data_IF_243913779558
#
_entry.id   IF_243913779558
#
_cell.length_a   1.000
_cell.length_b   1.000
_cell.length_c   1.000
_cell.angle_alpha   90.00
_cell.angle_beta   90.00
_cell.angle_gamma   90.00
#
_symmetry.space_group_name_H-M   'P 1'
#
loop_
_entity.id
_entity.type
_entity.pdbx_description
1 polymer ?
#
# COMPACT_ATOMS: atom_id res chain seq x y z
N UNK A 1 47.82 -16.77 -30.69
CA UNK A 1 48.81 -16.31 -32.00
C UNK A 1 48.24 -16.93 -32.78
N UNK A 2 47.84 -15.82 -33.98
CA UNK A 2 47.26 -16.13 -35.22
C UNK A 2 48.24 -15.68 -36.08
N UNK A 3 49.40 -15.39 -35.92
CA UNK A 3 50.19 -15.88 -37.36
C UNK A 3 50.37 -16.27 -38.39
N UNK A 4 50.48 -15.95 -39.15
CA UNK A 4 50.50 -16.78 -40.91
C UNK A 4 49.15 -17.55 -40.89
N UNK A 5 47.74 -17.28 -40.22
CA UNK A 5 46.48 -17.82 -40.44
C UNK A 5 45.97 -16.73 -41.47
N UNK A 6 44.90 -17.72 -42.57
CA UNK A 6 43.97 -16.56 -43.14
C UNK A 6 42.77 -16.38 -42.44
N UNK A 7 42.58 -14.93 -42.83
CA UNK A 7 41.35 -14.52 -41.70
C UNK A 7 40.60 -15.34 -41.21
N UNK A 8 40.17 -16.46 -42.06
CA UNK A 8 39.00 -17.71 -42.27
C UNK A 8 39.45 -18.55 -41.05
N UNK A 9 40.75 -18.70 -41.10
CA UNK A 9 41.51 -20.32 -40.00
C UNK A 9 41.22 -19.03 -38.65
N UNK A 10 42.11 -17.81 -38.85
CA UNK A 10 42.15 -17.33 -37.61
C UNK A 10 40.78 -17.14 -36.66
N UNK A 11 39.70 -17.02 -37.49
CA UNK A 11 38.60 -16.71 -37.10
C UNK A 11 37.64 -17.93 -36.35
N UNK A 12 38.04 -18.93 -36.86
CA UNK A 12 37.69 -20.58 -36.35
C UNK A 12 38.85 -21.15 -35.64
N UNK A 13 39.81 -20.66 -35.08
CA UNK A 13 40.83 -20.90 -33.78
C UNK A 13 39.86 -20.28 -33.08
N UNK A 14 39.59 -19.18 -32.99
CA UNK A 14 39.89 -17.67 -32.10
C UNK A 14 38.30 -17.93 -31.25
N UNK A 15 37.22 -18.35 -32.12
CA UNK A 15 35.68 -18.86 -32.10
C UNK A 15 35.91 -20.20 -30.78
N UNK A 16 36.64 -21.11 -31.29
CA UNK A 16 37.16 -22.26 -30.58
C UNK A 16 38.03 -22.74 -29.25
N UNK A 17 38.93 -21.23 -29.17
CA UNK A 17 39.79 -21.00 -27.95
C UNK A 17 38.92 -20.39 -26.88
N UNK A 18 38.19 -19.15 -27.39
CA UNK A 18 37.52 -17.79 -26.50
C UNK A 18 36.07 -18.38 -26.06
N UNK A 19 35.97 -19.36 -25.44
CA UNK A 19 34.60 -19.36 -24.98
C UNK A 19 34.27 -19.07 -23.59
N UNK A 20 33.49 -18.03 -23.61
CA UNK A 20 32.89 -17.62 -22.28
C UNK A 20 32.31 -18.41 -21.38
N UNK A 21 32.63 -18.60 -19.98
CA UNK A 21 31.84 -19.59 -18.73
C UNK A 21 30.80 -18.67 -18.26
N UNK A 22 30.15 -19.43 -17.26
CA UNK A 22 29.15 -19.00 -17.19
C UNK A 22 29.17 -17.75 -15.81
N UNK A 23 27.75 -16.85 -16.24
CA UNK A 23 27.90 -15.91 -15.04
C UNK A 23 27.07 -16.38 -13.88
N UNK A 24 27.89 -16.46 -12.90
CA UNK A 24 26.90 -16.39 -11.67
C UNK A 24 26.35 -15.51 -10.89
N UNK A 25 24.89 -15.52 -10.67
CA UNK A 25 24.00 -14.06 -10.41
C UNK A 25 23.85 -14.63 -9.21
N UNK A 26 23.99 -13.90 -8.02
CA UNK A 26 23.53 -14.11 -6.88
C UNK A 26 22.34 -13.92 -5.99
N UNK A 27 21.52 -14.23 -5.38
CA UNK A 27 20.31 -13.89 -4.04
C UNK A 27 20.42 -15.35 -3.11
N UNK A 28 20.89 -14.65 -1.66
CA UNK A 28 21.39 -15.60 -0.52
C UNK A 28 21.34 -16.44 -1.44
N UNK A 29 20.80 -17.88 -1.19
CA UNK A 29 20.93 -19.47 -1.02
C UNK A 29 20.57 -19.58 -3.06
N UNK A 30 20.35 -19.05 -3.82
CA UNK A 30 20.00 -19.03 -5.06
C UNK A 30 20.95 -18.06 -6.03
N UNK A 31 21.00 -19.54 -6.62
CA UNK A 31 22.32 -18.61 -8.11
C UNK A 31 22.01 -19.28 -8.94
N UNK A 32 21.95 -17.80 -10.07
CA UNK A 32 21.62 -18.31 -11.63
C UNK A 32 22.81 -18.97 -12.64
N UNK A 33 22.96 -19.61 -12.95
CA UNK A 33 23.81 -19.56 -13.97
C UNK A 33 23.52 -19.63 -15.54
N UNK A 34 24.27 -17.92 -16.20
CA UNK A 34 23.74 -17.94 -17.04
C UNK A 34 24.88 -17.65 -18.18
N UNK A 35 24.82 -18.50 -19.22
CA UNK A 35 25.71 -18.25 -20.34
C UNK A 35 26.05 -17.09 -20.69
N UNK A 36 27.21 -16.24 -20.89
CA UNK A 36 27.41 -14.80 -21.35
C UNK A 36 26.58 -14.80 -23.06
N UNK A 37 26.52 -15.38 -23.88
CA UNK A 37 25.25 -15.44 -25.04
C UNK A 37 23.86 -15.03 -24.63
N UNK A 38 23.39 -16.05 -23.59
CA UNK A 38 22.14 -15.35 -23.18
C UNK A 38 21.91 -14.29 -22.68
N UNK A 39 23.19 -13.80 -21.57
CA UNK A 39 23.01 -12.72 -21.42
C UNK A 39 23.52 -11.34 -22.36
N UNK A 40 23.58 -11.45 -24.13
CA UNK A 40 23.78 -10.80 -25.08
C UNK A 40 25.30 -10.34 -25.07
N UNK A 41 26.26 -10.84 -24.34
CA UNK A 41 27.78 -10.72 -24.67
C UNK A 41 28.36 -11.76 -25.53
N UNK A 42 29.10 -10.82 -26.64
CA UNK A 42 29.89 -12.30 -27.63
C UNK A 42 30.95 -11.33 -27.69
N UNK A 43 32.41 -11.88 -27.98
CA UNK A 43 33.48 -11.32 -28.48
C UNK A 43 33.53 -11.09 -29.89
N UNK A 44 34.01 -9.73 -29.93
CA UNK A 44 34.17 -8.93 -31.56
C UNK A 44 35.63 -9.85 -31.74
N UNK A 45 35.20 -11.12 -32.49
CA UNK A 45 36.52 -11.90 -33.11
C UNK A 45 36.73 -11.25 -34.34
N UNK A 46 35.52 -11.15 -35.14
CA UNK A 46 36.07 -10.51 -36.47
C UNK A 46 36.77 -9.19 -36.49
N UNK A 47 36.16 -8.45 -35.36
CA UNK A 47 36.95 -6.75 -35.35
C UNK A 47 38.59 -7.51 -34.83
N UNK A 48 38.42 -8.25 -34.04
CA UNK A 48 40.15 -8.54 -33.51
C UNK A 48 41.11 -9.72 -34.54
N UNK A 49 40.02 -10.49 -35.37
CA UNK A 49 40.89 -11.26 -36.99
C UNK A 49 41.84 -9.65 -37.69
N UNK A 50 40.84 -8.51 -38.10
CA UNK A 50 40.76 -7.70 -38.48
C UNK A 50 41.90 -6.59 -38.08
N UNK A 51 41.78 -6.41 -36.75
CA UNK A 51 42.86 -5.41 -35.88
C UNK A 51 43.59 -6.30 -36.31
N UNK A 52 43.99 -7.68 -36.09
CA UNK A 52 45.27 -7.95 -36.58
C UNK A 52 45.74 -8.66 -37.89
N UNK A 53 45.07 -8.97 -38.31
CA UNK A 53 45.50 -8.39 -40.02
C UNK A 53 46.23 -7.21 -40.79
N UNK A 54 45.53 -6.24 -39.86
CA UNK A 54 45.99 -4.90 -40.13
C UNK A 54 47.34 -4.36 -39.84
N UNK A 55 48.02 -5.39 -39.21
CA UNK A 55 49.14 -5.16 -38.16
C UNK A 55 50.34 -4.83 -39.09
N UNK A 56 51.14 -3.76 -39.71
CA UNK A 56 51.66 -4.12 -40.44
C UNK A 56 51.83 -4.03 -42.40
N UNK A 57 50.10 -3.51 -42.10
CA UNK A 57 49.59 -2.93 -43.53
C UNK A 57 48.49 -1.61 -43.60
N UNK A 58 49.27 -0.83 -42.43
CA UNK A 58 48.25 0.08 -42.51
C UNK A 58 49.11 1.21 -43.62
N UNK A 59 48.30 2.32 -43.51
CA UNK A 59 48.59 3.36 -44.97
C UNK A 59 50.00 4.00 -44.95
N UNK A 60 50.53 4.25 -43.91
CA UNK A 60 52.06 4.55 -43.74
C UNK A 60 53.30 3.60 -44.38
N UNK A 61 54.01 3.45 -44.91
CA UNK A 61 54.81 2.21 -45.52
C UNK A 61 55.98 2.05 -44.34
N UNK A 62 56.52 3.21 -43.63
CA UNK A 62 57.74 3.38 -42.69
C UNK A 62 57.26 2.31 -41.41
N UNK A 63 56.01 2.93 -40.95
CA UNK A 63 55.31 1.72 -39.50
C UNK A 63 55.16 0.87 -40.09
N UNK A 64 54.74 0.03 -41.01
CA UNK A 64 54.43 -1.40 -41.53
C UNK A 64 55.91 -2.41 -41.57
N UNK A 65 56.76 -1.49 -41.95
CA UNK A 65 58.13 -2.42 -42.43
C UNK A 65 58.99 -2.63 -41.02
N UNK A 66 58.39 -1.68 -40.12
CA UNK A 66 58.97 -1.75 -38.51
C UNK A 66 58.51 -3.02 -37.96
N UNK A 67 57.30 -2.88 -38.29
CA UNK A 67 56.32 -3.64 -37.44
C UNK A 67 56.16 -4.86 -38.04
N UNK A 68 56.32 -5.39 -39.42
CA UNK A 68 56.85 -6.62 -39.78
C UNK A 68 57.78 -7.17 -39.46
N UNK A 69 58.91 -6.43 -39.98
CA UNK A 69 60.34 -6.49 -38.93
C UNK A 69 60.43 -7.10 -37.85
N UNK A 70 60.02 -6.15 -36.43
CA UNK A 70 59.40 -6.92 -35.40
C UNK A 70 58.99 -7.97 -35.09
N UNK A 71 57.78 -8.32 -35.64
CA UNK A 71 56.95 -9.52 -35.62
C UNK A 71 58.15 -10.63 -36.76
N UNK A 72 59.12 -10.89 -37.03
CA UNK A 72 59.48 -11.68 -37.61
C UNK A 72 60.96 -12.16 -37.08
N UNK A 73 61.45 -10.99 -35.87
CA UNK A 73 62.46 -11.40 -34.88
C UNK A 73 62.18 -11.70 -33.87
N UNK A 74 60.74 -11.58 -33.21
CA UNK A 74 60.20 -12.56 -32.61
C UNK A 74 59.14 -11.36 -31.33
N UNK A 75 59.10 -10.23 -31.97
CA UNK A 75 58.13 -9.06 -30.50
C UNK A 75 56.93 -9.82 -31.00
N UNK A 76 56.05 -9.45 -29.95
CA UNK A 76 54.66 -9.92 -30.07
C UNK A 76 53.77 -8.64 -30.28
N UNK A 77 52.50 -8.37 -30.51
CA UNK A 77 51.91 -7.36 -30.92
C UNK A 77 50.46 -8.01 -29.83
N UNK A 78 50.21 -7.18 -29.12
CA UNK A 78 48.82 -7.91 -28.41
C UNK A 78 47.26 -6.96 -29.02
N UNK A 79 46.90 -7.96 -29.50
CA UNK A 79 45.12 -7.46 -30.08
C UNK A 79 44.09 -7.13 -28.68
N UNK A 80 43.92 -6.08 -28.69
CA UNK A 80 42.43 -6.18 -27.60
C UNK A 80 41.07 -7.24 -28.43
N UNK A 81 40.81 -8.16 -27.75
CA UNK A 81 39.53 -8.60 -27.97
C UNK A 81 38.50 -7.88 -27.22
N UNK A 82 37.56 -7.48 -27.99
CA UNK A 82 36.96 -6.35 -27.06
C UNK A 82 35.59 -7.40 -27.26
N UNK A 83 34.17 -6.64 -27.01
CA UNK A 83 33.13 -7.84 -26.83
C UNK A 83 31.76 -6.70 -27.68
N UNK A 84 30.78 -7.75 -28.00
CA UNK A 84 29.80 -7.04 -28.65
C UNK A 84 28.67 -6.98 -27.57
N UNK A 85 27.61 -6.27 -27.49
CA UNK A 85 26.75 -6.28 -26.44
C UNK A 85 24.88 -6.16 -27.42
N UNK A 86 24.34 -7.42 -26.81
CA UNK A 86 22.83 -7.04 -26.90
C UNK A 86 22.20 -6.62 -25.40
N UNK A 87 21.77 -5.12 -25.32
CA UNK A 87 21.56 -4.90 -24.35
C UNK A 87 20.20 -5.51 -23.89
N UNK A 88 19.03 -6.05 -24.86
CA UNK A 88 17.98 -6.68 -25.34
C UNK A 88 17.88 -8.03 -24.28
N UNK A 89 18.90 -8.78 -24.75
CA UNK A 89 19.13 -9.97 -24.12
C UNK A 89 19.14 -9.76 -22.56
N UNK A 90 20.40 -8.98 -21.98
CA UNK A 90 20.56 -8.78 -20.88
C UNK A 90 19.53 -8.19 -19.88
N UNK A 91 18.35 -7.26 -20.20
CA UNK A 91 17.16 -6.84 -19.83
C UNK A 91 16.33 -7.70 -19.52
N UNK A 92 16.45 -8.88 -20.83
CA UNK A 92 15.14 -10.27 -20.30
C UNK A 92 15.78 -10.65 -19.56
N UNK A 93 17.19 -10.97 -19.18
CA UNK A 93 17.12 -11.67 -18.19
C UNK A 93 17.03 -11.35 -16.87
N UNK A 94 17.48 -10.33 -16.78
CA UNK A 94 17.25 -9.34 -16.12
C UNK A 94 15.59 -9.44 -15.24
N UNK A 95 14.92 -9.08 -16.48
CA UNK A 95 13.81 -8.88 -16.25
C UNK A 95 12.71 -10.17 -15.26
N UNK A 96 13.17 -11.61 -15.92
CA UNK A 96 13.04 -12.94 -15.65
C UNK A 96 13.43 -13.39 -13.75
N UNK A 97 14.69 -12.53 -13.78
CA UNK A 97 15.07 -12.41 -12.16
C UNK A 97 13.79 -11.12 -11.88
N UNK A 98 13.57 -10.76 -11.82
CA UNK A 98 12.57 -9.35 -11.24
C UNK A 98 11.70 -10.17 -11.14
N UNK A 99 11.00 -10.76 -11.86
CA UNK A 99 9.54 -11.45 -11.86
C UNK A 99 9.90 -12.62 -10.63
N UNK A 100 10.82 -13.47 -10.50
CA UNK A 100 11.10 -13.80 -8.95
C UNK A 100 11.11 -14.05 -8.07
N UNK A 101 11.67 -12.33 -7.93
CA UNK A 101 11.94 -12.06 -6.63
C UNK A 101 11.08 -10.75 -6.10
N UNK A 102 10.16 -9.87 -7.28
CA UNK A 102 9.72 -9.07 -6.92
C UNK A 102 8.13 -9.66 -6.08
N UNK A 103 8.24 -8.80 -4.92
CA UNK A 103 6.73 -9.17 -4.65
C UNK A 103 6.05 -7.82 -3.93
N UNK A 104 4.89 -7.69 -4.15
CA UNK A 104 4.20 -6.48 -3.23
C UNK A 104 4.10 -6.59 -2.16
N UNK A 105 4.13 -5.34 -0.65
CA UNK A 105 4.18 -5.73 0.18
C UNK A 105 2.47 -6.11 0.52
N UNK A 106 2.66 -6.77 1.79
CA UNK A 106 1.43 -6.95 1.97
C UNK A 106 0.88 -6.60 3.49
N UNK A 107 -0.33 -5.85 3.53
CA UNK A 107 -0.67 -4.67 4.47
C UNK A 107 -1.16 -4.98 5.89
N UNK A 108 -0.53 -4.58 6.72
CA UNK A 108 -1.05 -5.11 8.07
C UNK A 108 -3.02 -5.32 8.30
N UNK A 109 -3.65 -6.32 8.81
CA UNK A 109 -4.98 -6.00 8.56
C UNK A 109 -5.04 -6.22 10.31
N UNK A 110 -6.61 -5.45 10.29
CA UNK A 110 -7.19 -5.80 11.48
C UNK A 110 -8.16 -6.35 11.79
N UNK A 111 -8.30 -7.74 12.44
CA UNK A 111 -9.38 -8.19 12.32
C UNK A 111 -10.07 -8.42 13.73
N UNK A 112 -11.40 -7.52 13.33
CA UNK A 112 -12.36 -7.23 14.78
C UNK A 112 -13.33 -7.99 14.47
N UNK A 113 -13.86 -8.82 15.52
CA UNK A 113 -14.89 -9.62 15.59
C UNK A 113 -15.54 -9.34 16.55
N UNK A 114 -17.20 -8.81 17.07
CA UNK A 114 -17.87 -8.52 18.17
C UNK A 114 -16.52 -9.01 19.90
N UNK A 115 -16.41 -7.45 19.65
CA UNK A 115 -15.12 -7.55 20.81
C UNK A 115 -13.94 -8.15 20.82
N UNK A 116 -13.48 -9.14 19.87
CA UNK A 116 -12.11 -9.53 19.72
C UNK A 116 -11.57 -9.08 18.35
N UNK A 117 -10.27 -8.30 18.97
CA UNK A 117 -9.46 -7.65 17.98
C UNK A 117 -8.22 -8.70 17.94
N UNK A 118 -7.23 -8.52 16.26
CA UNK A 118 -6.42 -9.51 16.08
C UNK A 118 -5.42 -8.50 15.14
N UNK A 119 -4.58 -8.24 15.54
CA UNK A 119 -3.86 -8.06 14.00
C UNK A 119 -2.93 -8.61 13.82
N UNK A 120 -3.48 -8.69 12.15
CA UNK A 120 -2.14 -9.65 11.76
C UNK A 120 -1.16 -9.00 10.95
N UNK A 121 0.35 -8.97 11.04
CA UNK A 121 1.18 -7.86 10.55
C UNK A 121 1.60 -8.51 9.72
N UNK A 122 2.01 -7.55 8.37
CA UNK A 122 2.21 -7.28 7.46
C UNK A 122 3.47 -7.90 6.88
N UNK A 123 3.47 -7.89 5.34
CA UNK A 123 5.10 -8.46 5.11
C UNK A 123 5.53 -7.54 3.96
N UNK A 124 6.81 -7.28 4.32
CA UNK A 124 7.73 -6.10 3.13
C UNK A 124 7.43 -6.87 1.93
N UNK A 125 7.40 -6.07 0.84
CA UNK A 125 7.52 -6.12 -0.54
C UNK A 125 9.17 -6.48 -0.85
N UNK A 126 9.66 -6.76 -1.96
CA UNK A 126 10.89 -6.86 -2.55
C UNK A 126 10.70 -6.24 -4.23
N UNK A 127 11.70 -5.38 -4.08
CA UNK A 127 11.58 -5.06 -6.23
C UNK A 127 13.71 -5.11 -6.01
N UNK A 128 13.93 -5.66 -7.55
CA UNK A 128 15.30 -5.88 -7.85
C UNK A 128 15.49 -4.32 -8.72
N UNK A 129 16.79 -3.38 -8.29
CA UNK A 129 16.72 -2.89 -8.45
C UNK A 129 17.99 -3.26 -10.36
N UNK A 130 16.94 -3.17 -11.11
CA UNK A 130 17.15 -3.65 -12.61
C UNK A 130 18.07 -2.72 -13.06
N UNK A 131 18.75 -1.34 -13.17
CA UNK A 131 19.28 -0.73 -13.69
C UNK A 131 20.76 -0.98 -12.95
N UNK A 132 20.55 -0.91 -11.62
CA UNK A 132 21.95 -0.87 -10.64
C UNK A 132 22.58 -2.56 -10.98
N UNK A 133 21.74 -3.65 -11.23
CA UNK A 133 22.03 -4.73 -11.85
C UNK A 133 22.49 -4.80 -12.70
N UNK A 134 21.83 -3.94 -14.12
CA UNK A 134 22.11 -3.96 -15.07
C UNK A 134 23.91 -3.41 -15.38
N UNK A 135 24.25 -2.39 -14.35
CA UNK A 135 25.42 -1.71 -14.94
C UNK A 135 25.97 -2.66 -13.45
N UNK A 136 25.67 -3.20 -12.55
CA UNK A 136 27.48 -4.52 -12.45
C UNK A 136 27.17 -5.65 -13.14
N UNK A 137 26.43 -6.41 -13.65
CA UNK A 137 26.74 -7.20 -14.80
C UNK A 137 27.53 -6.95 -15.73
N UNK A 138 27.75 -5.54 -16.46
CA UNK A 138 28.04 -4.86 -17.48
C UNK A 138 29.85 -4.73 -16.35
N UNK A 139 29.57 -4.12 -15.78
CA UNK A 139 31.42 -3.23 -14.95
C UNK A 139 31.66 -5.28 -14.78
N UNK A 140 31.18 -5.91 -14.48
CA UNK A 140 31.98 -6.88 -13.96
C UNK A 140 32.10 -7.76 -15.30
N UNK A 141 31.62 -7.95 -16.33
CA UNK A 141 31.73 -8.37 -17.82
C UNK A 141 33.01 -7.43 -18.41
N UNK A 142 33.06 -6.52 -17.87
CA UNK A 142 34.02 -5.86 -18.66
C UNK A 142 35.47 -5.66 -18.15
N UNK A 143 35.87 -5.79 -16.61
CA UNK A 143 36.67 -5.92 -16.07
C UNK A 143 37.38 -7.32 -15.69
N UNK A 144 36.74 -7.85 -16.24
CA UNK A 144 36.93 -9.66 -15.86
C UNK A 144 37.70 -9.88 -16.74
N UNK A 145 39.38 -10.69 -16.39
CA UNK A 145 40.10 -11.24 -16.76
C UNK A 145 40.09 -12.82 -15.53
N UNK A 146 39.14 -13.29 -15.38
CA UNK A 146 38.71 -13.91 -14.74
C UNK A 146 37.56 -14.91 -15.10
N UNK A 147 38.02 -16.38 -14.84
CA UNK A 147 37.28 -17.60 -15.13
C UNK A 147 35.89 -17.93 -14.25
N UNK A 148 35.12 -17.04 -13.17
CA UNK A 148 34.17 -17.03 -12.79
C UNK A 148 33.81 -15.78 -12.25
N UNK A 149 32.68 -15.33 -12.53
CA UNK A 149 32.24 -13.66 -12.16
C UNK A 149 30.38 -14.15 -11.49
N UNK A 150 31.04 -13.42 -10.30
CA UNK A 150 29.69 -13.45 -9.35
C UNK A 150 29.36 -12.07 -9.27
N UNK A 151 27.90 -11.98 -9.59
CA UNK A 151 27.12 -10.66 -9.15
C UNK A 151 26.28 -10.82 -8.30
N UNK A 152 26.11 -9.78 -6.82
CA UNK A 152 24.59 -10.16 -5.97
C UNK A 152 23.76 -9.03 -6.74
N UNK A 153 22.34 -9.03 -6.48
CA UNK A 153 21.52 -8.80 -6.92
C UNK A 153 21.11 -8.20 -5.77
N UNK A 154 21.14 -6.50 -6.67
CA UNK A 154 20.37 -5.49 -5.35
C UNK A 154 19.25 -5.14 -5.99
N UNK A 155 18.51 -5.25 -4.25
CA UNK A 155 17.22 -5.06 -3.99
C UNK A 155 16.74 -4.09 -3.24
N UNK A 156 15.89 -3.30 -3.13
CA UNK A 156 15.04 -2.80 -2.24
C UNK A 156 13.85 -3.23 -1.58
N UNK A 157 14.20 -2.61 -0.54
CA UNK A 157 12.47 -3.06 0.25
C UNK A 157 11.69 -2.46 0.58
N UNK A 158 10.47 -2.72 0.48
CA UNK A 158 9.18 -2.13 0.01
C UNK A 158 8.56 -2.39 1.06
N UNK A 159 8.07 -0.93 2.04
CA UNK A 159 7.67 -1.78 3.37
C UNK A 159 6.02 -1.44 3.49
N UNK A 160 5.24 -2.09 3.73
CA UNK A 160 3.77 -1.52 3.60
C UNK A 160 3.23 0.00 4.42
N UNK A 161 2.22 0.35 3.62
CA UNK A 161 1.69 1.65 4.02
C UNK A 161 1.55 1.45 5.65
N UNK A 162 0.55 0.86 6.10
CA UNK A 162 0.78 0.47 7.19
C UNK A 162 1.14 -0.72 7.91
N UNK A 163 1.83 0.29 9.08
CA UNK A 163 2.91 -1.03 9.55
C UNK A 163 2.32 -1.68 10.86
N UNK A 164 2.42 -2.75 11.33
CA UNK A 164 2.42 -3.69 12.82
C UNK A 164 2.36 -2.49 13.77
N UNK A 165 3.87 -2.18 13.48
CA UNK A 165 4.17 -0.89 15.06
C UNK A 165 2.96 -0.03 15.06
N UNK A 166 2.23 0.66 14.09
CA UNK A 166 1.25 1.30 14.06
C UNK A 166 -0.13 1.36 14.48
N UNK A 167 -0.41 0.03 14.00
CA UNK A 167 -1.68 -0.85 14.84
C UNK A 167 -1.69 -1.33 16.10
N UNK A 168 -0.17 -1.69 16.59
CA UNK A 168 -0.03 -2.63 17.78
C UNK A 168 -1.30 -1.88 18.97
N UNK A 169 -1.37 -0.53 19.05
CA UNK A 169 -1.65 -0.36 20.21
C UNK A 169 -3.11 -0.41 20.34
N UNK A 170 -3.92 -0.84 19.30
CA UNK A 170 -5.60 -1.08 19.34
C UNK A 170 -5.37 -2.38 19.76
N UNK A 171 -5.91 -2.65 20.82
CA UNK A 171 -5.38 -4.20 22.04
C UNK A 171 -6.88 -4.57 22.60
N UNK A 172 -8.32 -3.61 22.67
CA UNK A 172 -9.32 -3.86 22.68
C UNK A 172 -10.06 -2.88 22.37
N UNK A 173 -11.86 -3.43 22.40
CA UNK A 173 -12.80 -2.34 22.35
C UNK A 173 -12.60 -1.33 23.76
N UNK A 174 -13.04 0.49 22.82
CA UNK A 174 -12.80 0.87 24.26
C UNK A 174 -14.14 1.51 24.38
N UNK A 175 -14.80 1.44 23.42
CA UNK A 175 -16.43 1.60 23.95
C UNK A 175 -16.99 0.89 22.77
N UNK A 176 -18.59 1.17 22.95
CA UNK A 176 -19.82 0.47 22.25
C UNK A 176 -21.28 1.10 22.45
N UNK A 177 -21.83 1.50 21.70
CA UNK A 177 -22.89 1.63 21.87
C UNK A 177 -24.16 1.01 20.72
N UNK A 178 -25.59 1.26 21.11
CA UNK A 178 -26.47 -0.27 20.11
C UNK A 178 -27.68 1.20 20.30
N UNK A 179 -28.74 1.34 18.73
CA UNK A 179 -29.84 1.61 19.05
C UNK A 179 -30.72 0.03 18.41
N UNK A 180 -32.14 0.12 18.14
CA UNK A 180 -32.88 -1.03 18.30
C UNK A 180 -33.98 -0.16 17.27
N UNK A 181 -33.79 -0.93 16.10
CA UNK A 181 -34.92 -1.08 14.99
C UNK A 181 -35.64 -2.05 14.26
N UNK A 182 -36.94 -1.43 13.79
CA UNK A 182 -38.45 -2.51 13.51
C UNK A 182 -37.32 -3.01 12.23
N UNK A 183 -37.52 -4.55 12.44
CA UNK A 183 -37.16 -5.36 11.44
C UNK A 183 -38.45 -5.35 9.99
N UNK A 184 -39.43 -5.12 10.45
CA UNK A 184 -40.47 -5.39 9.55
C UNK A 184 -40.64 -4.09 8.60
N UNK A 185 -39.92 -2.88 8.95
CA UNK A 185 -39.64 -1.74 7.78
C UNK A 185 -38.63 -2.16 7.47
N UNK A 186 -38.69 -3.14 6.28
CA UNK A 186 -37.75 -3.44 5.35
C UNK A 186 -36.79 -2.52 4.70
N UNK A 187 -37.75 -1.71 4.18
CA UNK A 187 -36.53 -0.39 3.06
C UNK A 187 -35.87 0.07 4.22
N UNK A 188 -36.60 0.51 5.42
CA UNK A 188 -35.68 1.24 6.52
C UNK A 188 -34.81 0.50 7.08
N UNK A 189 -34.65 -0.94 7.16
CA UNK A 189 -33.68 -1.82 8.15
C UNK A 189 -32.66 -1.84 6.73
N UNK A 190 -32.69 -2.26 5.60
CA UNK A 190 -32.11 -2.38 4.53
C UNK A 190 -31.20 -0.98 4.79
N UNK A 191 -31.76 0.42 4.23
CA UNK A 191 -30.76 1.39 4.17
C UNK A 191 -30.38 1.37 5.44
N UNK A 192 -30.27 1.18 6.97
CA UNK A 192 -29.52 1.04 7.87
C UNK A 192 -28.26 -0.22 7.96
N UNK A 193 -28.78 -0.97 7.12
CA UNK A 193 -27.30 -2.11 7.00
C UNK A 193 -26.29 -1.33 6.02
N UNK A 194 -27.18 -1.12 4.52
CA UNK A 194 -26.08 -0.36 3.71
C UNK A 194 -25.28 0.83 4.23
N UNK A 195 -26.00 1.76 5.02
CA UNK A 195 -25.18 2.61 5.64
C UNK A 195 -23.96 2.44 6.79
N UNK A 196 -24.41 0.96 7.62
CA UNK A 196 -23.15 0.86 8.12
C UNK A 196 -22.37 -0.22 7.39
N UNK A 197 -22.45 -1.07 6.66
CA UNK A 197 -21.39 -1.12 5.87
C UNK A 197 -20.56 -0.43 5.10
N UNK A 198 -20.96 0.26 4.59
CA UNK A 198 -20.88 1.37 4.13
C UNK A 198 -19.12 2.37 5.03
N UNK A 199 -19.76 2.36 5.74
CA UNK A 199 -18.97 2.72 7.20
C UNK A 199 -18.25 2.07 8.07
N UNK A 200 -18.57 0.70 7.76
CA UNK A 200 -17.78 -0.19 8.62
C UNK A 200 -15.89 0.28 8.21
N UNK A 201 -15.65 -0.46 9.69
CA UNK A 201 -13.72 -0.85 9.24
C UNK A 201 -12.84 0.33 9.27
N UNK A 202 -13.43 1.69 9.96
CA UNK A 202 -12.86 2.82 9.66
C UNK A 202 -11.38 2.64 10.75
N UNK A 203 -10.11 2.88 10.02
CA UNK A 203 -9.25 2.91 10.67
C UNK A 203 -8.81 4.88 10.84
N UNK A 204 -8.76 5.40 11.96
CA UNK A 204 -8.51 6.47 12.09
C UNK A 204 -7.12 6.57 12.87
N UNK A 205 -6.11 7.28 12.60
CA UNK A 205 -4.92 7.70 12.67
C UNK A 205 -4.65 8.52 13.59
N UNK A 206 -4.03 9.15 14.77
CA UNK A 206 -3.84 10.39 15.56
C UNK A 206 -3.29 11.51 14.44
N UNK A 207 -4.10 12.18 14.90
CA UNK A 207 -5.05 13.65 14.21
C UNK A 207 -5.93 13.25 13.42
N UNK A 208 -6.18 12.69 12.92
CA UNK A 208 -7.13 12.58 11.44
C UNK A 208 -8.73 12.92 12.08
N UNK A 209 -9.46 13.61 11.38
CA UNK A 209 -10.16 13.90 10.85
C UNK A 209 -11.35 13.22 10.10
N UNK A 210 -12.77 12.62 10.60
CA UNK A 210 -14.00 11.86 9.75
C UNK A 210 -15.12 12.93 9.33
N UNK A 211 -15.69 12.61 8.11
CA UNK A 211 -16.83 13.52 7.78
C UNK A 211 -17.48 12.39 7.60
N UNK A 212 -18.59 12.08 8.43
CA UNK A 212 -19.71 10.68 8.61
C UNK A 212 -20.45 10.52 6.43
N UNK A 213 -20.69 12.27 6.08
CA UNK A 213 -21.48 12.27 4.92
C UNK A 213 -20.33 12.04 3.67
N UNK A 214 -19.26 12.44 3.95
CA UNK A 214 -17.94 12.56 2.88
C UNK A 214 -17.39 10.40 2.85
N UNK A 215 -17.61 10.03 3.98
CA UNK A 215 -17.35 8.64 3.89
C UNK A 215 -18.64 7.79 3.36
N UNK A 216 -19.73 8.27 3.83
CA UNK A 216 -20.75 7.23 3.32
C UNK A 216 -21.39 7.54 1.41
N UNK A 217 -20.70 8.76 1.12
CA UNK A 217 -21.08 9.04 0.10
C UNK A 217 -22.75 9.78 -0.16
N UNK A 218 -23.09 9.78 -1.44
CA UNK A 218 -24.26 10.04 -1.42
C UNK A 218 -25.60 8.92 -1.24
N UNK A 219 -26.54 9.72 -0.67
CA UNK A 219 -27.89 9.11 -0.67
C UNK A 219 -28.86 8.31 -1.69
N UNK A 220 -28.61 7.57 -2.62
CA UNK A 220 -29.48 7.58 -3.48
C UNK A 220 -29.82 5.87 -3.67
N UNK A 221 -30.73 5.55 -4.81
CA UNK A 221 -31.01 4.44 -5.40
C UNK A 221 -29.61 3.55 -6.37
N UNK A 222 -29.50 4.34 -6.61
CA UNK A 222 -27.83 3.64 -7.37
C UNK A 222 -26.97 2.76 -6.88
N UNK A 223 -26.81 4.26 -5.31
CA UNK A 223 -25.67 3.54 -4.54
C UNK A 223 -26.74 2.53 -3.10
N UNK A 224 -27.50 2.14 -3.57
CA UNK A 224 -28.48 0.73 -3.31
C UNK A 224 -29.48 0.94 -1.98
N UNK A 225 -29.40 2.40 -1.76
CA UNK A 225 -30.85 2.84 -1.00
C UNK A 225 -32.18 2.70 -1.28
N UNK A 226 -33.38 2.55 -0.67
CA UNK A 226 -34.54 2.24 -0.82
C UNK A 226 -35.20 3.54 -0.04
N UNK A 227 -36.32 3.57 -0.75
CA UNK A 227 -37.37 4.68 -0.20
C UNK A 227 -38.38 4.60 1.67
N UNK A 228 -37.99 5.14 2.68
CA UNK A 228 -38.29 4.99 3.15
C UNK A 228 -38.85 6.39 4.50
N UNK A 229 -39.70 6.60 5.41
CA UNK A 229 -40.11 7.74 6.00
C UNK A 229 -38.49 8.06 6.20
N UNK A 230 -38.46 9.42 6.18
CA UNK A 230 -37.64 10.27 6.47
C UNK A 230 -38.46 11.80 7.14
N UNK A 231 -37.42 13.00 7.98
CA UNK A 231 -37.75 14.15 8.43
C UNK A 231 -37.33 14.96 6.93
N UNK A 232 -38.47 15.94 7.01
CA UNK A 232 -38.01 17.02 5.91
C UNK A 232 -38.71 18.36 6.42
N UNK A 233 -38.52 19.33 6.89
CA UNK A 233 -38.85 20.56 7.28
C UNK A 233 -39.76 20.29 8.38
N UNK A 234 -39.38 19.57 9.35
CA UNK A 234 -40.11 19.11 11.08
C UNK A 234 -41.45 18.40 10.41
N UNK A 235 -41.45 17.71 8.54
CA UNK A 235 -42.62 16.44 8.80
C UNK A 235 -42.05 15.55 8.74
N UNK A 236 -42.72 13.59 8.83
CA UNK A 236 -42.67 12.88 8.48
C UNK A 236 -42.65 12.51 6.80
N UNK A 237 -42.06 12.47 6.09
CA UNK A 237 -42.24 11.95 4.48
C UNK A 237 -41.64 11.00 3.92
N UNK A 238 -41.96 10.52 2.78
CA UNK A 238 -41.96 8.93 2.20
C UNK A 238 -40.25 9.93 1.51
N UNK A 239 -38.98 9.32 1.46
CA UNK A 239 -37.77 9.96 0.82
C UNK A 239 -36.82 8.88 0.50
N UNK A 240 -35.53 8.89 0.23
CA UNK A 240 -34.26 7.83 0.04
C UNK A 240 -33.47 8.17 1.69
N UNK A 241 -33.03 6.75 1.79
CA UNK A 241 -32.55 6.59 2.89
C UNK A 241 -32.87 7.37 4.09
N UNK A 242 -34.05 6.95 4.42
CA UNK A 242 -34.49 6.86 6.01
C UNK A 242 -34.00 5.62 6.39
N UNK A 243 -33.54 6.12 7.61
CA UNK A 243 -32.84 5.33 8.64
C UNK A 243 -31.36 5.15 8.65
N UNK A 244 -30.81 6.33 7.76
CA UNK A 244 -29.56 6.68 7.72
C UNK A 244 -28.93 7.90 9.22
N UNK A 245 -29.80 8.91 9.44
CA UNK A 245 -29.63 9.65 10.77
C UNK A 245 -29.41 8.65 11.90
N UNK A 246 -29.93 7.20 12.27
CA UNK A 246 -30.19 6.50 13.28
C UNK A 246 -28.56 5.56 12.99
N UNK A 247 -28.13 5.46 12.38
CA UNK A 247 -26.27 5.21 12.51
C UNK A 247 -25.62 6.01 12.67
N UNK A 248 -25.76 7.41 12.40
CA UNK A 248 -24.92 8.27 12.58
C UNK A 248 -25.41 8.60 14.03
N UNK A 249 -26.62 8.63 14.43
CA UNK A 249 -26.85 8.88 16.08
C UNK A 249 -26.27 7.48 16.87
N UNK A 250 -26.21 6.57 16.39
CA UNK A 250 -25.62 5.06 16.97
C UNK A 250 -23.68 5.45 17.01
N UNK A 251 -23.19 6.00 16.04
CA UNK A 251 -21.80 6.57 15.67
C UNK A 251 -21.06 7.28 16.61
N UNK A 252 -22.50 8.55 17.09
CA UNK A 252 -21.98 9.36 17.34
C UNK A 252 -21.69 9.08 19.11
N UNK A 253 -22.88 8.42 19.55
CA UNK A 253 -22.68 7.74 20.75
C UNK A 253 -21.33 7.12 21.50
N UNK A 254 -21.08 6.25 20.45
CA UNK A 254 -19.76 5.29 20.79
C UNK A 254 -18.59 6.35 20.27
N UNK A 255 -18.36 7.55 19.58
CA UNK A 255 -17.76 8.20 19.54
C UNK A 255 -17.42 8.87 20.89
N UNK A 256 -18.39 9.52 21.49
CA UNK A 256 -18.54 9.96 22.63
C UNK A 256 -17.72 9.29 23.84
N UNK A 257 -18.63 7.81 23.82
CA UNK A 257 -17.59 7.23 25.11
C UNK A 257 -16.50 6.69 24.49
N UNK A 258 -15.96 6.60 23.62
CA UNK A 258 -14.63 6.51 23.14
C UNK A 258 -13.91 7.67 23.37
N UNK A 259 -14.43 8.54 23.92
CA UNK A 259 -12.97 9.73 24.10
C UNK A 259 -12.55 10.11 23.06
N UNK A 260 -13.03 10.49 21.44
CA UNK A 260 -12.76 10.89 20.39
C UNK A 260 -13.44 12.10 20.73
N UNK A 261 -12.91 13.08 19.80
CA UNK A 261 -13.30 14.19 20.05
C UNK A 261 -14.41 14.73 18.60
N UNK A 262 -15.84 15.26 19.04
CA UNK A 262 -16.70 15.54 18.25
C UNK A 262 -17.02 17.19 18.04
N UNK A 263 -16.17 16.99 16.46
CA UNK A 263 -16.14 17.85 16.02
C UNK A 263 -17.15 19.04 15.09
N UNK A 264 -18.34 18.14 14.57
CA UNK A 264 -19.54 18.51 14.63
C UNK A 264 -20.84 17.88 14.65
N UNK A 265 -21.68 18.16 15.03
CA UNK A 265 -22.79 17.24 15.43
C UNK A 265 -24.33 18.70 15.65
N UNK A 266 -25.34 17.90 14.76
CA UNK A 266 -26.14 18.67 15.00
C UNK A 266 -27.93 18.15 15.46
N UNK A 267 -28.85 17.74 16.86
CA UNK A 267 -29.57 17.34 17.08
C UNK A 267 -30.89 17.45 15.77
N UNK A 268 -31.82 16.53 15.61
CA UNK A 268 -33.07 16.95 14.87
C UNK A 268 -34.27 18.08 15.31
N UNK A 269 -34.66 18.31 14.83
CA UNK A 269 -35.87 19.11 14.88
C UNK A 269 -36.94 18.25 15.53
N UNK A 270 -37.75 17.33 15.58
CA UNK A 270 -38.20 16.53 16.01
C UNK A 270 -37.57 15.32 17.34
N UNK A 271 -37.79 15.05 18.52
CA UNK A 271 -37.16 13.93 18.55
C UNK A 271 -37.61 12.32 17.96
N UNK A 272 -36.83 11.86 18.62
CA UNK A 272 -36.75 10.32 18.02
C UNK A 272 -36.42 9.33 18.63
N UNK A 273 -37.36 8.42 18.38
CA UNK A 273 -37.75 7.08 19.71
C UNK A 273 -36.04 6.42 19.80
N UNK A 274 -35.38 6.20 19.00
CA UNK A 274 -34.32 4.95 19.47
C UNK A 274 -33.10 5.64 19.91
N UNK A 275 -32.82 6.85 20.81
CA UNK A 275 -31.99 7.19 21.65
C UNK A 275 -32.55 8.33 22.55
N UNK A 276 -31.81 8.20 23.82
CA UNK A 276 -32.71 9.30 24.67
C UNK A 276 -32.21 10.77 24.04
N UNK A 277 -33.27 11.61 24.64
CA UNK A 277 -32.89 13.24 24.00
C UNK A 277 -31.81 13.75 24.34
N UNK A 278 -30.97 14.65 23.65
CA UNK A 278 -29.81 15.28 23.75
C UNK A 278 -28.66 14.04 22.90
N UNK A 279 -29.00 13.06 22.67
CA UNK A 279 -27.82 12.23 21.79
C UNK A 279 -28.19 11.54 20.78
N UNK A 280 -28.91 12.03 20.03
CA UNK A 280 -28.63 12.13 18.73
C UNK A 280 -28.35 13.09 17.93
N UNK A 281 -27.96 12.52 16.49
CA UNK A 281 -27.25 13.47 15.82
C UNK A 281 -27.57 13.59 14.41
N UNK A 282 -28.18 14.35 13.29
CA UNK A 282 -28.66 14.63 12.37
C UNK A 282 -27.84 14.56 11.11
N UNK A 283 -28.14 13.77 10.43
CA UNK A 283 -27.24 13.99 8.78
C UNK A 283 -27.99 14.53 7.65
N UNK A 284 -27.39 15.17 6.87
CA UNK A 284 -28.57 15.00 5.22
C UNK A 284 -27.30 16.09 4.31
N UNK A 285 -27.64 15.11 3.48
CA UNK A 285 -26.74 16.20 2.07
C UNK A 285 -27.85 17.57 1.64
N UNK A 286 -25.69 18.18 1.68
CA UNK A 286 -26.44 19.77 1.76
C UNK A 286 -26.59 20.75 3.15
N UNK A 287 -26.87 19.72 4.02
CA UNK A 287 -27.33 20.22 5.77
C UNK A 287 -25.96 19.48 6.52
N UNK A 288 -26.61 19.13 8.17
CA UNK A 288 -25.65 18.72 8.71
C UNK A 288 -24.85 17.52 9.02
N UNK A 289 -23.65 17.50 9.11
CA UNK A 289 -23.14 16.40 8.91
C UNK A 289 -22.86 16.19 10.51
N UNK A 290 -22.61 14.58 10.48
CA UNK A 290 -21.28 14.20 12.00
C UNK A 290 -19.55 14.35 11.58
N UNK A 291 -19.20 14.85 12.51
CA UNK A 291 -17.28 15.44 11.89
C UNK A 291 -17.11 14.97 13.59
N UNK A 292 -15.65 14.13 13.26
CA UNK A 292 -15.26 13.43 14.77
C UNK A 292 -13.78 13.38 13.91
N UNK A 293 -12.82 13.93 15.54
CA UNK A 293 -11.05 13.85 15.30
C UNK A 293 -11.23 12.55 16.31
N UNK A 294 -9.90 11.85 16.08
CA UNK A 294 -8.83 11.34 16.72
C UNK A 294 -8.07 11.75 17.43
N UNK A 295 -8.24 12.42 18.78
CA UNK A 295 -6.91 13.28 19.28
C UNK A 295 -5.88 12.68 20.44
N UNK A 296 -6.37 10.87 20.49
CA UNK A 296 -5.18 10.03 20.38
C UNK A 296 -3.82 10.08 19.62
N UNK A 297 -2.68 9.96 20.63
CA UNK A 297 -1.17 9.50 19.90
C UNK A 297 -1.39 7.99 19.40
N UNK A 298 -2.67 7.34 19.34
CA UNK A 298 -2.65 5.88 18.80
C UNK A 298 -3.96 5.87 17.93
N UNK A 299 -3.91 5.09 16.94
CA UNK A 299 -5.13 4.91 16.10
C UNK A 299 -6.31 4.15 16.76
N UNK A 300 -7.24 4.69 15.99
CA UNK A 300 -8.84 4.13 16.23
C UNK A 300 -9.56 3.18 15.29
N UNK A 301 -10.00 2.47 15.68
CA UNK A 301 -10.36 1.36 14.52
C UNK A 301 -12.10 1.19 15.09
N UNK A 302 -13.22 1.37 14.41
CA UNK A 302 -14.66 1.31 14.31
C UNK A 302 -15.13 0.69 13.56
N UNK A 303 -15.73 -0.55 14.45
CA UNK A 303 -16.72 -1.48 13.56
C UNK A 303 -18.13 -1.17 13.59
N UNK A 304 -19.11 -1.26 12.56
CA UNK A 304 -20.10 -1.03 12.56
C UNK A 304 -21.11 -2.45 11.58
N UNK A 305 -22.25 -2.72 13.18
CA UNK A 305 -23.12 -3.75 12.71
C UNK A 305 -24.76 -3.27 12.44
N UNK A 306 -25.52 -3.47 11.61
CA UNK A 306 -26.26 -3.56 11.67
C UNK A 306 -26.98 -4.53 10.98
N UNK A 307 -27.81 -5.57 11.97
CA UNK A 307 -28.67 -6.90 11.52
C UNK A 307 -29.43 -7.48 12.93
N UNK A 308 -30.64 -8.36 12.86
CA UNK A 308 -31.77 -8.74 13.66
C UNK A 308 -31.99 -7.44 14.61
N UNK A 309 -32.30 -6.43 13.96
CA UNK A 309 -32.91 -4.86 14.35
C UNK A 309 -32.21 -4.29 15.64
N UNK A 310 -30.39 -4.76 15.85
CA UNK A 310 -29.83 -3.73 16.27
C UNK A 310 -28.49 -3.34 15.17
N UNK A 311 -28.71 -1.97 15.37
CA UNK A 311 -27.41 -1.31 15.07
C UNK A 311 -26.55 -1.01 16.45
N UNK A 312 -25.20 -1.61 15.73
CA UNK A 312 -24.00 -1.54 16.61
C UNK A 312 -23.05 -1.01 16.14
N UNK A 313 -22.80 -0.04 17.22
CA UNK A 313 -21.10 0.61 16.64
C UNK A 313 -20.01 0.33 17.45
N UNK A 314 -19.22 -0.25 17.54
CA UNK A 314 -17.70 -0.87 18.28
C UNK A 314 -16.36 -0.03 18.18
N UNK A 315 -15.87 0.69 18.73
CA UNK A 315 -14.71 1.44 18.82
C UNK A 315 -13.58 0.51 19.88
N UNK A 316 -12.79 0.53 18.31
CA UNK A 316 -11.18 0.16 19.34
C UNK A 316 -10.38 0.83 19.73
N UNK A 317 -8.95 0.41 20.55
CA UNK A 317 -8.23 1.09 20.32
C UNK A 317 -6.83 0.71 21.49
N UNK A 318 -6.27 1.64 22.54
CA UNK A 318 -5.08 1.07 23.32
C UNK A 318 -6.41 1.58 25.21
N UNK A 319 -7.04 0.36 25.33
CA UNK A 319 -7.89 0.38 26.43
C UNK A 319 -6.75 0.69 27.55
N UNK A 320 -5.57 0.85 27.45
CA UNK A 320 -4.89 1.25 28.71
C UNK A 320 -4.44 2.97 28.91
N UNK A 321 -5.35 3.49 28.06
CA UNK A 321 -4.57 4.70 27.47
C UNK A 321 -6.15 5.67 27.00
N UNK A 322 -6.83 4.76 27.21
CA UNK A 322 -8.80 5.41 26.54
C UNK A 322 -8.97 5.97 27.46
N UNK A 323 -9.66 7.34 27.30
CA UNK A 323 -10.46 7.92 28.05
C UNK A 323 -12.02 7.23 28.63
N UNK A 324 -12.06 7.31 29.92
CA UNK A 324 -12.87 6.50 30.53
C UNK A 324 -14.29 7.67 30.81
N UNK A 325 -14.95 7.78 29.45
CA UNK A 325 -16.20 8.87 29.40
C UNK A 325 -17.87 8.19 29.55
N UNK A 326 -18.77 8.48 30.77
CA UNK A 326 -19.61 8.09 30.73
C UNK A 326 -20.52 9.49 30.34
N UNK A 327 -21.74 9.06 29.50
CA UNK A 327 -22.39 10.18 28.92
C UNK A 327 -24.29 10.22 29.54
N UNK A 328 -24.41 11.24 29.72
CA UNK A 328 -25.48 11.08 30.18
C UNK A 328 -26.79 12.57 30.08
N UNK A 329 -28.05 12.53 29.80
CA UNK A 329 -28.83 13.53 28.91
C UNK A 329 -30.32 14.01 30.39
N UNK A 330 -29.52 15.41 31.02
CA UNK A 330 -30.69 15.58 32.06
C UNK A 330 -32.24 16.20 30.76
N UNK A 331 -33.52 15.79 31.08
CA UNK A 331 -34.12 16.63 30.10
C UNK A 331 -34.87 17.57 31.26
N UNK A 332 -35.99 18.69 30.57
CA UNK A 332 -36.02 19.86 30.69
C UNK A 332 -37.79 20.37 29.73
N UNK A 333 -38.66 19.61 30.29
CA UNK A 333 -39.78 19.87 29.09
C UNK A 333 -39.65 19.81 27.72
N UNK A 334 -39.13 20.53 26.86
CA UNK A 334 -38.71 20.27 25.53
C UNK A 334 -37.05 20.53 25.19
N UNK A 335 -36.75 20.70 26.49
CA UNK A 335 -34.80 20.94 25.89
C UNK A 335 -34.21 19.92 26.88
N UNK A 336 -33.20 19.49 26.09
CA UNK A 336 -32.27 18.38 26.70
C UNK A 336 -30.73 18.79 27.18
N UNK A 337 -30.65 18.46 28.36
CA UNK A 337 -28.82 18.88 28.54
C UNK A 337 -27.56 17.99 28.26
N UNK A 338 -27.33 17.43 27.64
CA UNK A 338 -25.89 16.50 27.43
C UNK A 338 -24.73 16.46 28.47
N UNK A 339 -24.53 15.92 29.37
CA UNK A 339 -23.39 15.57 30.10
C UNK A 339 -22.69 14.72 29.80
N UNK A 340 -20.81 14.92 29.65
CA UNK A 340 -19.78 14.14 29.91
C UNK A 340 -19.09 13.58 31.53
N UNK A 341 -19.13 12.69 31.99
CA UNK A 341 -18.29 12.10 32.71
C UNK A 341 -17.53 11.61 32.96
N UNK A 342 -15.88 12.03 32.97
CA UNK A 342 -14.71 11.45 33.14
C UNK A 342 -13.94 11.75 34.41
N UNK A 343 -13.38 11.12 35.04
CA UNK A 343 -12.42 11.02 36.44
C UNK A 343 -13.41 12.15 37.55
N UNK A 344 -14.68 11.90 37.75
CA UNK A 344 -15.68 12.52 38.46
C UNK A 344 -16.18 13.91 37.53
N UNK A 345 -15.08 14.37 37.17
CA UNK A 345 -15.50 15.87 36.23
C UNK A 345 -16.81 15.93 35.36
N UNK A 346 -17.45 16.53 35.44
CA UNK A 346 -18.82 16.38 34.68
C UNK A 346 -18.24 18.00 33.87
N UNK A 347 -18.55 17.83 31.95
CA UNK A 347 -18.57 18.92 31.22
C UNK A 347 -20.06 18.83 30.51
N UNK A 348 -20.72 19.87 30.31
CA UNK A 348 -21.45 19.90 29.20
C UNK A 348 -20.91 19.77 28.05
N UNK A 349 -21.99 18.81 27.00
CA UNK A 349 -21.29 18.88 25.57
C UNK A 349 -21.96 19.13 24.41
N UNK A 350 -23.43 19.55 25.52
CA UNK A 350 -24.51 20.41 24.29
C UNK A 350 -25.36 20.63 25.43
N UNK A 351 -26.55 21.69 24.37
CA UNK A 351 -27.86 22.04 25.09
C UNK A 351 -28.79 21.96 23.84
N UNK A 352 -30.05 20.61 23.47
CA UNK A 352 -30.85 21.14 22.63
C UNK A 352 -32.05 21.64 22.80
N UNK A 353 -32.91 21.96 22.09
CA UNK A 353 -33.93 22.17 22.53
C UNK A 353 -34.92 21.82 20.63
N UNK A 354 -36.33 21.00 21.35
CA UNK A 354 -36.85 20.15 20.91
C UNK A 354 -38.30 20.99 20.45
N UNK A 355 -38.64 21.12 18.99
CA UNK A 355 -40.37 21.40 18.60
C UNK A 355 -41.43 20.60 19.32
#
# INVERSE_FOLDING_TARGET
DVSGLTKSDATELLENKFKLEDLKIHYKDKIWKEKFSNLGFYYDIKKAVDDAYDIGRADTILNNTIDIIGLYVGSNQDVHMGYVKDNDKLKSVIKRISEYIDSEPVQAVIDANRGKIKIKAGKDGKRVKQEELFKNIENTISNSSINSIDVDIPIDIISPKLKYNQLKNINGMIAVYETRYPIKNISRAHNIAVTANKLDKQLIMPNQEISFLKLLGDVTVAQGFSRATIIVNNKFVDGVGGGVCQVSTTLYNAVLESGLTVKERTHHSLPVHYVPLGRDATVAEGAPDLKYKNEYDFPVYIRMYASNGIMRTEVYGDTTRARNIKIYSRVYGKSAVTYAVENGKTKVISRDVYM
#
